data_IF_174403430141
#
_entry.id   IF_174403430141
#
_cell.length_a   1.000
_cell.length_b   1.000
_cell.length_c   1.000
_cell.angle_alpha   90.00
_cell.angle_beta   90.00
_cell.angle_gamma   90.00
#
_symmetry.space_group_name_H-M   'P 1'
#
loop_
_entity.id
_entity.type
_entity.pdbx_description
1 polymer ?
#
# COMPACT_ATOMS: atom_id res chain seq x y z
N UNK A 1 -19.15 -11.25 2.39
CA UNK A 1 -19.81 -11.23 3.99
C UNK A 1 -21.53 -11.88 4.57
N UNK A 2 -21.62 -12.14 5.51
CA UNK A 2 -23.18 -12.40 6.38
C UNK A 2 -23.46 -11.01 7.58
N UNK A 3 -22.53 -10.84 8.07
CA UNK A 3 -22.48 -9.92 9.28
C UNK A 3 -23.40 -8.51 9.40
N UNK A 4 -22.91 -7.90 7.96
CA UNK A 4 -23.13 -6.28 7.80
C UNK A 4 -23.87 -5.93 6.70
N UNK A 5 -24.79 -4.88 6.58
CA UNK A 5 -25.72 -4.60 5.70
C UNK A 5 -25.20 -4.59 4.41
N UNK A 6 -24.08 -4.37 4.00
CA UNK A 6 -23.12 -4.41 2.54
C UNK A 6 -23.18 -5.66 2.44
N UNK A 7 -22.86 -6.58 3.22
CA UNK A 7 -23.35 -8.21 3.26
C UNK A 7 -24.05 -8.66 1.82
N UNK A 8 -23.35 -9.88 1.28
CA UNK A 8 -24.29 -10.44 0.08
C UNK A 8 -25.64 -11.47 0.80
N UNK A 9 -25.80 -12.28 1.61
CA UNK A 9 -26.69 -12.73 2.67
C UNK A 9 -27.14 -12.17 3.54
N UNK A 10 -26.94 -10.83 4.29
CA UNK A 10 -27.18 -10.04 4.77
C UNK A 10 -28.77 -9.12 4.18
N UNK A 11 -28.08 -8.68 2.71
CA UNK A 11 -29.00 -7.67 1.39
C UNK A 11 -30.36 -8.80 1.39
N UNK A 12 -29.94 -10.48 1.02
CA UNK A 12 -30.83 -11.33 0.23
C UNK A 12 -32.02 -11.66 1.99
N UNK A 13 -30.94 -11.39 2.60
CA UNK A 13 -32.44 -11.42 3.96
C UNK A 13 -33.42 -10.30 4.08
N UNK A 14 -32.83 -9.31 4.50
CA UNK A 14 -33.38 -7.83 3.60
C UNK A 14 -34.59 -7.44 2.52
N UNK A 15 -34.06 -7.81 1.60
CA UNK A 15 -35.37 -7.72 0.27
C UNK A 15 -36.10 -9.32 0.14
N UNK A 16 -36.08 -10.20 1.20
CA UNK A 16 -37.18 -10.88 1.31
C UNK A 16 -37.02 -12.50 0.14
N UNK A 17 -35.70 -12.51 0.06
CA UNK A 17 -35.12 -13.58 -1.07
C UNK A 17 -35.31 -15.21 -0.34
N UNK A 18 -36.54 -15.57 -1.42
CA UNK A 18 -36.66 -17.55 -0.63
C UNK A 18 -35.67 -17.90 -0.38
N UNK A 19 -35.67 -18.92 0.48
CA UNK A 19 -35.03 -20.17 1.32
C UNK A 19 -34.07 -20.80 0.12
N UNK A 20 -34.43 -20.61 -0.90
CA UNK A 20 -33.62 -21.46 -1.92
C UNK A 20 -32.53 -20.96 -2.30
N UNK A 21 -32.62 -19.51 -2.65
CA UNK A 21 -31.89 -18.07 -3.09
C UNK A 21 -30.66 -18.20 -1.86
N UNK A 22 -31.59 -18.16 -1.13
CA UNK A 22 -30.14 -17.91 0.60
C UNK A 22 -29.87 -18.99 0.58
N UNK A 23 -29.95 -20.49 0.62
CA UNK A 23 -29.38 -21.59 0.39
C UNK A 23 -28.38 -21.64 -0.26
N UNK A 24 -28.16 -21.09 -1.35
CA UNK A 24 -27.28 -20.98 -2.78
C UNK A 24 -25.80 -20.06 -2.13
N UNK A 25 -26.73 -19.08 -1.28
CA UNK A 25 -25.49 -18.39 -0.73
C UNK A 25 -24.89 -18.42 0.27
N UNK A 26 -25.56 -19.10 1.24
CA UNK A 26 -24.82 -19.90 2.47
C UNK A 26 -24.07 -21.12 2.00
N UNK A 27 -24.42 -21.66 0.94
CA UNK A 27 -22.98 -22.95 0.78
C UNK A 27 -21.89 -22.18 0.21
N UNK A 28 -21.74 -21.48 -0.64
CA UNK A 28 -20.40 -20.72 -0.76
C UNK A 28 -19.39 -20.03 0.86
N UNK A 29 -19.97 -19.92 1.93
CA UNK A 29 -19.86 -19.74 2.88
C UNK A 29 -19.32 -20.87 3.90
N UNK A 30 -17.72 -21.01 4.52
CA UNK A 30 -17.50 -22.14 5.21
C UNK A 30 -17.99 -21.89 6.51
N UNK A 31 -17.83 -20.21 6.83
CA UNK A 31 -19.07 -19.76 8.43
C UNK A 31 -19.87 -18.67 8.12
N UNK A 32 -20.57 -18.42 8.65
CA UNK A 32 -21.79 -17.60 8.58
C UNK A 32 -21.43 -16.53 10.28
N UNK A 33 -21.12 -15.19 9.72
CA UNK A 33 -21.01 -14.31 11.03
C UNK A 33 -22.13 -13.54 11.34
N UNK A 34 -22.48 -13.00 12.96
CA UNK A 34 -23.48 -11.63 13.03
C UNK A 34 -22.20 -11.07 13.50
N UNK A 35 -23.39 -9.79 14.04
CA UNK A 35 -22.64 -8.40 14.58
C UNK A 35 -23.48 -7.64 16.16
N UNK A 36 -22.69 -7.32 16.75
CA UNK A 36 -23.69 -6.70 17.64
C UNK A 36 -24.83 -5.84 17.07
N UNK A 37 -25.88 -5.45 17.69
CA UNK A 37 -27.17 -4.85 16.50
C UNK A 37 -26.59 -3.62 16.85
N UNK A 38 -25.43 -2.63 17.64
CA UNK A 38 -25.73 -1.59 17.78
C UNK A 38 -24.88 -1.59 16.09
N UNK A 39 -24.01 -1.76 15.84
CA UNK A 39 -23.47 -1.49 14.45
C UNK A 39 -24.39 -1.53 13.51
N UNK A 40 -25.54 -2.24 13.37
CA UNK A 40 -26.47 -1.70 12.40
C UNK A 40 -27.48 -0.66 12.60
N UNK A 41 -27.43 -0.29 13.74
CA UNK A 41 -29.04 0.66 14.30
C UNK A 41 -28.74 1.79 13.69
N UNK A 42 -27.82 2.67 12.58
CA UNK A 42 -27.99 3.05 11.83
C UNK A 42 -29.10 3.43 10.96
N UNK A 43 -29.52 1.44 10.41
CA UNK A 43 -30.81 1.40 9.27
C UNK A 43 -32.28 1.79 10.14
N UNK A 44 -32.28 2.30 11.72
CA UNK A 44 -33.25 2.64 11.79
C UNK A 44 -33.54 4.12 11.69
N UNK A 45 -32.31 4.51 11.52
CA UNK A 45 -32.67 5.95 11.20
C UNK A 45 -32.86 6.48 9.45
N UNK A 46 -32.29 5.19 8.76
CA UNK A 46 -32.83 5.48 6.98
C UNK A 46 -34.47 5.00 6.99
N UNK A 47 -34.63 6.64 6.59
CA UNK A 47 -36.22 6.11 6.06
C UNK A 47 -36.50 5.27 5.25
N UNK A 48 -35.87 4.51 3.90
CA UNK A 48 -35.75 3.85 3.09
C UNK A 48 -35.53 2.27 3.80
N UNK A 49 -34.89 2.24 4.65
CA UNK A 49 -34.42 0.87 5.30
C UNK A 49 -35.93 0.14 5.46
N UNK A 50 -35.76 -1.46 5.49
CA UNK A 50 -36.69 -1.87 5.50
C UNK A 50 -37.17 -2.32 7.41
N UNK A 51 -36.00 -2.27 7.80
CA UNK A 51 -35.49 -2.36 9.34
C UNK A 51 -36.01 -1.14 10.11
N UNK A 52 -37.01 -1.01 10.66
CA UNK A 52 -37.83 -0.51 11.74
C UNK A 52 -37.27 -0.29 13.14
N UNK A 53 -37.45 -1.69 13.74
CA UNK A 53 -37.08 -1.84 15.35
C UNK A 53 -36.20 -2.61 15.35
N UNK A 54 -35.25 -2.36 16.93
CA UNK A 54 -34.44 -3.30 17.50
C UNK A 54 -34.55 -4.41 17.18
N UNK A 55 -35.88 -5.11 17.37
CA UNK A 55 -36.16 -6.47 16.93
C UNK A 55 -36.24 -7.20 15.66
N UNK A 56 -36.21 -6.11 14.73
CA UNK A 56 -36.21 -6.53 13.37
C UNK A 56 -34.41 -6.98 13.42
N UNK A 57 -33.36 -5.96 13.72
CA UNK A 57 -32.10 -6.23 13.48
C UNK A 57 -31.82 -7.79 14.67
N UNK A 58 -32.72 -8.04 15.50
CA UNK A 58 -32.53 -9.20 16.30
C UNK A 58 -32.55 -10.10 15.54
N UNK A 59 -33.75 -10.22 14.40
CA UNK A 59 -34.64 -11.35 13.39
C UNK A 59 -33.60 -11.61 12.81
N UNK A 60 -32.85 -10.51 12.29
CA UNK A 60 -32.01 -11.06 10.64
C UNK A 60 -30.80 -11.81 11.51
N UNK A 61 -30.33 -11.67 12.69
CA UNK A 61 -28.99 -12.39 13.17
C UNK A 61 -29.62 -13.70 13.22
N UNK A 62 -31.01 -13.78 14.06
CA UNK A 62 -31.81 -14.93 14.50
C UNK A 62 -31.43 -16.19 13.09
N UNK A 63 -32.27 -15.50 12.06
CA UNK A 63 -32.36 -15.84 10.76
C UNK A 63 -30.75 -16.53 9.89
N UNK A 64 -29.86 -15.60 10.21
CA UNK A 64 -28.56 -15.72 10.26
C UNK A 64 -28.04 -17.17 10.88
N UNK A 65 -28.46 -17.23 12.09
CA UNK A 65 -27.96 -18.26 13.34
C UNK A 65 -28.75 -19.67 12.75
N UNK A 66 -30.24 -19.71 12.56
CA UNK A 66 -30.74 -20.44 11.60
C UNK A 66 -30.52 -21.13 10.40
N UNK A 67 -30.32 -20.34 9.57
CA UNK A 67 -29.43 -20.76 8.37
C UNK A 67 -27.83 -21.57 8.67
N UNK A 68 -27.65 -20.99 9.45
CA UNK A 68 -26.08 -21.97 9.95
C UNK A 68 -26.49 -23.26 10.37
N UNK A 69 -27.65 -23.26 11.11
CA UNK A 69 -28.01 -25.06 11.36
C UNK A 69 -28.79 -25.54 10.86
N UNK A 70 -29.33 -24.97 9.64
CA UNK A 70 -30.10 -25.60 8.54
C UNK A 70 -29.17 -26.33 7.75
N UNK A 71 -27.85 -25.53 7.67
CA UNK A 71 -26.95 -25.92 6.19
C UNK A 71 -25.34 -26.59 6.84
N UNK A 72 -25.44 -27.02 8.30
CA UNK A 72 -24.47 -27.03 9.42
C UNK A 72 -23.21 -26.20 8.70
N UNK A 73 -23.36 -25.20 8.94
CA UNK A 73 -22.52 -24.13 8.75
C UNK A 73 -21.97 -23.10 10.25
N UNK A 74 -21.11 -23.21 10.54
CA UNK A 74 -20.47 -22.73 12.20
C UNK A 74 -21.20 -21.27 11.80
N UNK A 75 -21.84 -20.35 12.77
CA UNK A 75 -21.70 -19.09 13.08
C UNK A 75 -20.97 -18.47 13.77
N UNK A 76 -20.47 -17.39 13.93
CA UNK A 76 -19.34 -16.70 15.03
C UNK A 76 -19.79 -15.51 15.05
N UNK A 77 -19.77 -14.44 16.26
CA UNK A 77 -20.10 -13.56 16.49
C UNK A 77 -18.98 -12.31 16.53
N UNK A 78 -18.61 -11.52 16.00
CA UNK A 78 -17.81 -10.78 15.52
C UNK A 78 -17.81 -9.15 15.93
N UNK A 79 -17.06 -8.20 16.71
CA UNK A 79 -17.17 -6.99 17.34
C UNK A 79 -17.11 -5.80 15.79
N UNK A 80 -16.76 -6.48 14.78
CA UNK A 80 -16.06 -5.03 13.63
C UNK A 80 -15.07 -3.84 14.35
N UNK A 81 -14.68 -4.55 15.11
CA UNK A 81 -13.40 -3.29 15.59
C UNK A 81 -12.91 -2.73 14.75
N UNK A 82 -13.02 -1.02 15.40
CA UNK A 82 -12.25 -0.02 14.39
C UNK A 82 -11.73 0.81 14.74
N UNK A 83 -11.46 0.47 16.30
CA UNK A 83 -10.85 1.77 17.51
C UNK A 83 -11.09 0.64 18.99
N UNK A 84 -10.29 1.25 19.99
CA UNK A 84 -9.97 0.17 21.17
C UNK A 84 -10.54 0.65 22.09
N UNK A 85 -11.01 2.31 22.11
CA UNK A 85 -11.76 2.39 23.50
C UNK A 85 -12.76 3.04 23.29
N UNK A 86 -13.89 2.97 23.90
CA UNK A 86 -15.51 3.86 23.13
C UNK A 86 -15.27 5.23 22.97
N UNK A 87 -14.21 5.57 23.66
CA UNK A 87 -13.62 7.36 23.51
C UNK A 87 -13.29 7.66 22.56
N UNK A 88 -12.72 6.38 21.49
CA UNK A 88 -11.68 6.68 20.52
C UNK A 88 -12.43 6.73 19.46
N UNK A 89 -14.18 6.41 19.96
CA UNK A 89 -15.07 7.31 18.98
C UNK A 89 -14.70 8.33 18.00
N UNK A 90 -14.39 9.92 19.17
CA UNK A 90 -14.08 10.75 18.31
C UNK A 90 -13.06 10.65 17.44
N UNK A 91 -11.92 10.14 17.39
CA UNK A 91 -11.19 10.19 16.20
C UNK A 91 -11.51 9.91 14.67
N UNK A 92 -12.25 8.37 14.92
CA UNK A 92 -13.06 8.25 13.38
C UNK A 92 -13.83 8.92 13.11
N UNK A 93 -14.89 9.45 13.93
CA UNK A 93 -15.86 10.88 13.48
C UNK A 93 -14.78 11.84 12.92
N UNK A 94 -13.85 12.17 13.26
CA UNK A 94 -13.04 13.74 12.61
C UNK A 94 -12.21 12.51 11.28
N UNK A 95 -11.93 11.31 11.53
CA UNK A 95 -11.20 11.04 10.02
C UNK A 95 -12.85 10.80 8.88
N UNK A 96 -14.07 10.64 8.99
CA UNK A 96 -15.08 10.14 8.63
C UNK A 96 -15.37 11.78 8.23
N UNK A 97 -15.67 12.69 8.60
CA UNK A 97 -15.92 14.01 8.33
C UNK A 97 -14.58 14.81 7.39
N UNK A 98 -13.87 14.24 7.65
CA UNK A 98 -12.57 14.88 6.51
C UNK A 98 -12.84 14.23 5.70
N UNK A 99 -13.34 13.11 5.44
CA UNK A 99 -13.97 12.20 4.00
C UNK A 99 -15.03 12.51 3.30
N UNK A 100 -15.99 13.45 4.03
CA UNK A 100 -16.90 13.96 3.41
C UNK A 100 -18.52 13.05 4.07
N UNK A 101 -18.13 12.33 4.71
CA UNK A 101 -19.72 11.51 5.27
C UNK A 101 -20.18 12.58 5.94
N UNK A 102 -21.65 12.67 5.98
CA UNK A 102 -22.55 13.42 6.66
C UNK A 102 -23.18 12.92 7.43
N UNK A 103 -22.70 11.32 8.16
CA UNK A 103 -23.26 10.77 9.04
C UNK A 103 -22.41 10.77 10.20
N UNK A 104 -21.19 11.43 10.12
CA UNK A 104 -19.63 11.09 10.80
C UNK A 104 -20.02 11.10 12.17
N UNK A 105 -21.19 12.26 12.55
CA UNK A 105 -21.31 12.58 14.25
C UNK A 105 -22.21 11.33 15.01
N UNK A 106 -22.98 10.54 13.86
CA UNK A 106 -23.09 8.99 14.91
C UNK A 106 -22.59 8.13 14.34
N UNK A 107 -21.90 7.74 15.57
CA UNK A 107 -20.47 6.79 15.22
C UNK A 107 -21.36 5.43 16.14
N UNK A 108 -21.35 4.03 14.87
CA UNK A 108 -21.29 3.12 16.17
C UNK A 108 -20.74 2.69 16.62
N UNK A 109 -21.05 1.43 17.26
CA UNK A 109 -20.15 1.24 19.22
C UNK A 109 -19.04 -0.02 18.50
N UNK A 110 -18.17 0.68 17.54
CA UNK A 110 -17.24 -0.43 16.97
C UNK A 110 -15.77 -0.39 17.73
N UNK A 111 -15.71 -0.38 19.36
CA UNK A 111 -15.01 -0.62 20.16
C UNK A 111 -14.31 -2.04 19.87
N UNK A 112 -13.40 -2.75 20.60
CA UNK A 112 -12.99 -3.70 21.22
C UNK A 112 -13.91 -4.22 22.50
N UNK A 113 -14.47 -4.75 22.37
CA UNK A 113 -15.05 -5.72 23.56
C UNK A 113 -14.58 -6.77 24.31
N UNK A 114 -14.84 -6.84 25.29
CA UNK A 114 -14.43 -8.33 26.20
C UNK A 114 -15.25 -9.55 25.56
N UNK A 115 -14.31 -10.41 26.27
CA UNK A 115 -15.32 -11.71 26.23
C UNK A 115 -17.23 -11.94 26.48
N UNK A 116 -16.98 -11.22 27.76
CA UNK A 116 -18.45 -10.60 29.12
C UNK A 116 -19.26 -9.68 28.10
N UNK A 117 -18.62 -8.38 27.46
CA UNK A 117 -19.40 -7.73 26.54
C UNK A 117 -20.05 -8.27 25.67
N UNK A 118 -18.87 -9.21 24.77
CA UNK A 118 -19.75 -9.61 23.74
C UNK A 118 -20.47 -11.11 24.25
N UNK A 119 -20.66 -11.49 24.87
CA UNK A 119 -22.13 -12.40 25.38
C UNK A 119 -23.13 -11.44 26.00
N UNK A 120 -22.99 -10.34 26.46
CA UNK A 120 -23.95 -9.46 26.85
C UNK A 120 -24.50 -9.10 25.72
N UNK A 121 -24.17 -8.45 24.23
CA UNK A 121 -24.55 -8.23 23.41
C UNK A 121 -25.78 -9.34 22.36
N UNK A 122 -25.16 -10.60 22.71
CA UNK A 122 -26.18 -11.65 22.22
C UNK A 122 -27.08 -12.49 23.26
N UNK A 123 -27.34 -12.08 24.59
CA UNK A 123 -28.10 -12.75 25.15
C UNK A 123 -29.76 -13.14 24.60
N UNK A 124 -29.96 -12.11 23.80
CA UNK A 124 -30.98 -12.18 23.18
C UNK A 124 -31.61 -13.75 22.29
N UNK A 125 -30.18 -14.29 22.26
CA UNK A 125 -30.27 -15.52 21.33
C UNK A 125 -30.40 -16.96 22.57
N UNK A 126 -30.45 -16.52 23.87
CA UNK A 126 -30.31 -17.75 24.81
C UNK A 126 -29.06 -18.24 25.29
N UNK A 127 -28.82 -18.57 26.47
CA UNK A 127 -27.22 -18.31 27.31
C UNK A 127 -26.29 -19.58 26.07
N UNK A 128 -27.27 -20.72 25.63
CA UNK A 128 -26.22 -21.76 25.01
C UNK A 128 -25.85 -21.17 23.71
N UNK A 129 -26.67 -20.77 22.72
CA UNK A 129 -26.27 -19.78 22.05
C UNK A 129 -25.76 -18.70 21.73
N UNK A 130 -26.06 -17.93 22.37
CA UNK A 130 -25.11 -16.98 22.65
C UNK A 130 -23.85 -17.73 23.06
N UNK A 131 -23.38 -18.40 24.42
CA UNK A 131 -21.96 -19.08 24.25
C UNK A 131 -21.29 -19.84 23.23
N UNK A 132 -22.35 -20.49 22.60
CA UNK A 132 -21.80 -21.09 21.02
C UNK A 132 -21.05 -20.13 19.85
N UNK A 133 -21.71 -19.04 19.94
CA UNK A 133 -21.68 -18.35 18.77
C UNK A 133 -20.26 -17.08 18.82
N UNK A 134 -20.31 -16.93 20.43
CA UNK A 134 -19.14 -15.87 20.76
C UNK A 134 -18.51 -16.81 21.11
N UNK A 135 -18.41 -17.97 22.04
CA UNK A 135 -16.57 -18.14 22.40
C UNK A 135 -16.49 -19.67 21.75
N UNK A 136 -17.57 -20.83 21.46
CA UNK A 136 -17.29 -22.25 21.18
C UNK A 136 -16.54 -21.74 19.53
N UNK A 137 -17.64 -21.19 18.74
CA UNK A 137 -17.20 -20.93 17.21
C UNK A 137 -15.99 -19.95 17.02
N UNK A 138 -16.06 -19.50 17.51
CA UNK A 138 -14.58 -18.09 17.16
C UNK A 138 -13.76 -19.16 17.38
N UNK A 139 -13.53 -19.61 18.59
CA UNK A 139 -12.34 -20.78 18.54
C UNK A 139 -12.30 -21.42 18.12
N UNK A 140 -13.20 -22.12 17.48
CA UNK A 140 -13.14 -22.96 16.30
C UNK A 140 -12.43 -22.86 15.26
N UNK A 141 -13.44 -21.82 14.69
CA UNK A 141 -12.63 -20.79 13.60
C UNK A 141 -11.48 -20.52 13.38
N UNK A 142 -10.71 -20.09 14.62
CA UNK A 142 -9.63 -19.85 14.77
C UNK A 142 -8.29 -20.82 14.54
N UNK A 143 -9.17 -22.19 14.88
CA UNK A 143 -8.21 -23.44 15.47
C UNK A 143 -7.92 -24.04 14.02
N UNK A 144 -8.86 -23.52 12.93
CA UNK A 144 -9.06 -24.26 11.48
C UNK A 144 -8.02 -23.50 10.59
N UNK A 145 -7.40 -22.20 10.97
CA UNK A 145 -6.69 -21.12 10.84
C UNK A 145 -5.06 -21.88 10.63
N UNK A 146 -4.84 -22.21 9.20
CA UNK A 146 -3.31 -22.57 9.34
C UNK A 146 -2.24 -21.30 8.94
N UNK A 147 -1.11 -21.69 9.91
CA UNK A 147 -0.21 -20.29 9.50
C UNK A 147 0.10 -20.48 8.39
N UNK A 148 0.10 -19.21 7.23
CA UNK A 148 0.73 -18.96 5.84
C UNK A 148 1.54 -17.80 5.92
N UNK A 149 2.31 -17.83 4.69
CA UNK A 149 3.21 -16.85 4.03
C UNK A 149 2.30 -16.52 3.02
N UNK A 150 1.56 -15.32 3.08
CA UNK A 150 0.76 -14.59 1.41
C UNK A 150 1.97 -14.43 0.90
N UNK A 151 2.97 -13.49 1.01
CA UNK A 151 4.06 -13.13 -0.14
C UNK A 151 5.21 -14.01 0.27
N UNK A 152 5.46 -14.76 -0.65
CA UNK A 152 7.13 -15.81 -0.64
C UNK A 152 8.08 -14.91 0.09
N UNK A 153 8.98 -15.09 0.34
CA UNK A 153 9.86 -15.16 1.26
C UNK A 153 11.41 -14.34 0.02
N UNK A 154 11.25 -15.41 -0.63
CA UNK A 154 12.44 -14.91 -2.02
C UNK A 154 11.64 -13.95 -2.62
N UNK A 155 12.49 -12.68 -3.28
CA UNK A 155 12.86 -11.92 -4.31
C UNK A 155 12.48 -12.51 -5.50
N UNK A 156 11.84 -12.04 -6.68
CA UNK A 156 11.68 -12.72 -7.77
C UNK A 156 11.79 -12.01 -8.82
N UNK A 157 12.74 -11.02 -8.85
CA UNK A 157 12.87 -10.30 -10.29
C UNK A 157 12.92 -11.01 -11.67
N UNK A 158 12.83 -10.61 -12.45
CA UNK A 158 12.59 -10.54 -13.82
C UNK A 158 13.90 -10.64 -14.27
N UNK A 159 13.77 -11.80 -14.98
CA UNK A 159 15.33 -11.90 -15.79
C UNK A 159 15.20 -11.44 -17.19
N UNK A 160 16.19 -11.12 -17.37
CA UNK A 160 17.21 -10.22 -18.38
C UNK A 160 18.25 -10.66 -18.74
N UNK A 161 18.56 -11.34 -19.80
CA UNK A 161 19.74 -11.93 -20.17
C UNK A 161 21.26 -10.47 -20.27
N UNK A 162 22.09 -10.79 -19.15
CA UNK A 162 23.22 -9.72 -19.09
C UNK A 162 22.77 -8.37 -18.76
N UNK A 163 21.69 -8.49 -17.85
CA UNK A 163 20.97 -7.07 -17.20
C UNK A 163 22.70 -6.41 -16.97
N UNK A 164 23.52 -7.27 -15.71
CA UNK A 164 24.65 -6.72 -15.34
C UNK A 164 25.78 -6.42 -16.46
N UNK A 165 25.86 -6.74 -17.22
CA UNK A 165 27.11 -5.93 -18.24
C UNK A 165 26.47 -4.68 -19.13
N UNK A 166 24.98 -5.07 -19.19
CA UNK A 166 24.32 -3.92 -20.11
C UNK A 166 24.61 -2.50 -19.21
N UNK A 167 23.67 -2.83 -18.34
CA UNK A 167 23.39 -1.42 -16.90
C UNK A 167 25.16 -1.04 -16.89
N UNK A 168 25.87 -1.71 -16.51
CA UNK A 168 27.14 -1.47 -16.59
C UNK A 168 27.54 -0.60 -17.95
N UNK A 169 27.56 -1.10 -18.98
CA UNK A 169 28.04 -0.29 -20.30
C UNK A 169 27.31 0.77 -20.52
N UNK A 170 25.82 1.01 -20.38
CA UNK A 170 24.96 1.85 -20.51
C UNK A 170 25.38 3.23 -19.94
N UNK A 171 25.77 3.27 -18.06
CA UNK A 171 26.62 4.04 -17.32
C UNK A 171 27.93 4.28 -17.65
N UNK A 172 28.89 3.47 -18.05
CA UNK A 172 30.47 4.05 -18.66
C UNK A 172 30.05 4.68 -19.63
N UNK A 173 29.48 4.42 -20.93
CA UNK A 173 29.09 5.07 -22.35
C UNK A 173 29.02 6.42 -21.82
N UNK A 174 27.72 6.77 -20.74
CA UNK A 174 27.30 7.68 -20.35
C UNK A 174 28.19 8.61 -19.57
N UNK A 175 29.36 8.14 -18.63
CA UNK A 175 30.41 9.02 -18.07
C UNK A 175 31.24 9.49 -19.10
N UNK A 176 31.87 8.48 -20.02
CA UNK A 176 32.36 9.04 -21.22
C UNK A 176 32.19 10.41 -21.73
N UNK A 177 30.64 10.04 -22.15
CA UNK A 177 30.12 11.14 -23.04
C UNK A 177 30.21 12.45 -22.17
N UNK A 178 29.95 12.78 -20.89
CA UNK A 178 30.23 13.90 -20.11
C UNK A 178 31.29 14.02 -19.90
N UNK A 179 32.37 13.22 -19.45
CA UNK A 179 33.77 13.61 -18.49
C UNK A 179 34.67 13.52 -19.48
N UNK A 180 34.57 13.01 -20.73
CA UNK A 180 35.62 12.62 -21.40
C UNK A 180 36.05 10.97 -21.09
N UNK A 181 37.48 10.80 -22.07
CA UNK A 181 38.01 9.50 -21.65
C UNK A 181 38.72 9.64 -20.59
N UNK A 182 39.28 10.07 -19.85
CA UNK A 182 39.80 10.20 -18.73
C UNK A 182 38.87 10.43 -17.58
N UNK A 183 38.17 9.27 -17.03
CA UNK A 183 37.03 9.87 -15.93
C UNK A 183 37.43 10.26 -14.76
N UNK A 184 36.65 11.15 -14.33
CA UNK A 184 37.04 11.78 -12.95
C UNK A 184 37.25 10.72 -11.80
N UNK A 185 38.43 10.75 -11.03
CA UNK A 185 37.97 9.51 -10.14
C UNK A 185 37.00 9.25 -8.83
N UNK A 186 36.07 10.40 -8.74
CA UNK A 186 34.93 10.44 -7.87
C UNK A 186 33.70 9.87 -8.76
N UNK A 187 33.74 10.33 -10.16
CA UNK A 187 33.10 9.68 -10.87
C UNK A 187 33.08 7.97 -10.62
N UNK A 188 34.10 7.49 -11.21
CA UNK A 188 35.01 6.08 -11.23
C UNK A 188 34.41 5.59 -9.83
N UNK A 189 34.74 6.07 -8.54
CA UNK A 189 34.38 5.42 -7.47
C UNK A 189 33.16 5.37 -6.82
N UNK A 190 31.92 6.46 -7.51
CA UNK A 190 30.65 6.29 -7.59
C UNK A 190 30.07 5.51 -7.76
N UNK A 191 30.28 5.02 -9.48
CA UNK A 191 29.99 4.38 -10.22
C UNK A 191 29.91 2.99 -9.32
N UNK A 192 31.07 2.69 -9.37
CA UNK A 192 31.29 0.66 -9.04
C UNK A 192 30.69 1.13 -7.58
N UNK A 193 30.85 1.53 -6.87
CA UNK A 193 30.21 1.04 -5.13
C UNK A 193 28.74 1.10 -5.41
N UNK A 194 28.15 2.02 -6.87
CA UNK A 194 26.60 1.70 -6.78
C UNK A 194 26.42 0.77 -7.91
N UNK A 195 26.95 0.65 -8.59
CA UNK A 195 27.15 -1.12 -9.51
C UNK A 195 27.04 -2.05 -8.66
N UNK A 196 28.15 -2.30 -8.01
CA UNK A 196 28.21 -3.17 -7.53
C UNK A 196 27.51 -3.95 -6.08
N UNK A 197 27.01 -2.60 -5.32
CA UNK A 197 25.56 -2.90 -4.58
C UNK A 197 24.49 -3.25 -5.78
N UNK A 198 24.16 -2.96 -6.75
CA UNK A 198 22.99 -2.80 -7.47
C UNK A 198 23.31 -4.62 -8.29
N UNK A 199 23.94 -4.96 -8.89
CA UNK A 199 24.15 -6.33 -9.49
C UNK A 199 24.45 -7.05 -8.16
N UNK A 200 25.48 -7.26 -7.42
CA UNK A 200 25.54 -8.05 -6.17
C UNK A 200 24.15 -8.57 -5.52
N UNK A 201 23.26 -7.74 -5.32
CA UNK A 201 22.14 -7.61 -4.88
C UNK A 201 20.72 -8.15 -6.04
N UNK A 202 21.55 -8.66 -7.68
CA UNK A 202 20.38 -8.64 -8.30
C UNK A 202 19.42 -7.85 -8.84
N UNK A 203 19.96 -6.71 -8.65
CA UNK A 203 18.90 -5.35 -8.84
C UNK A 203 19.02 -4.96 -10.10
N UNK A 204 20.08 -5.20 -10.91
CA UNK A 204 20.13 -4.47 -12.36
C UNK A 204 19.63 -3.91 -13.68
N UNK A 205 18.72 -5.47 -13.62
CA UNK A 205 17.62 -6.22 -14.77
C UNK A 205 16.17 -4.77 -14.09
N UNK A 206 16.02 -4.55 -12.52
CA UNK A 206 15.33 -3.42 -12.20
C UNK A 206 15.15 -1.98 -12.98
N UNK A 207 16.96 -1.71 -13.02
CA UNK A 207 17.64 -0.49 -13.47
C UNK A 207 17.18 -0.29 -15.27
N UNK A 208 17.40 -1.53 -15.71
CA UNK A 208 17.37 -1.45 -17.11
C UNK A 208 15.70 -1.47 -17.42
N UNK A 209 14.93 -1.80 -16.46
CA UNK A 209 13.28 -1.88 -16.46
C UNK A 209 12.50 -0.60 -16.58
N UNK A 210 13.21 0.02 -15.28
CA UNK A 210 13.02 1.65 -15.43
C UNK A 210 13.88 2.47 -16.43
N UNK A 211 14.86 2.19 -16.78
CA UNK A 211 15.68 2.91 -18.03
C UNK A 211 14.60 2.87 -19.21
N UNK A 212 14.45 1.34 -19.81
CA UNK A 212 13.54 1.94 -20.85
C UNK A 212 11.98 2.19 -20.94
N UNK A 213 11.64 2.26 -19.79
CA UNK A 213 10.39 3.09 -19.52
C UNK A 213 10.75 4.32 -19.09
N UNK A 214 11.07 4.79 -19.21
CA UNK A 214 11.84 6.43 -18.56
C UNK A 214 12.01 6.84 -20.45
N UNK A 215 12.81 6.07 -20.83
CA UNK A 215 13.40 6.34 -22.81
C UNK A 215 12.30 6.51 -23.16
N UNK A 216 11.08 5.18 -23.09
CA UNK A 216 10.14 5.03 -23.98
C UNK A 216 8.96 6.39 -23.56
N UNK A 217 8.83 6.49 -22.46
CA UNK A 217 8.00 7.85 -22.19
C UNK A 217 8.70 8.95 -22.98
N UNK A 218 9.85 9.74 -22.86
CA UNK A 218 10.19 10.69 -22.95
C UNK A 218 10.21 10.54 -24.71
N UNK A 219 10.16 9.40 -25.78
CA UNK A 219 10.43 9.24 -27.22
C UNK A 219 8.95 9.66 -27.41
N UNK A 220 7.90 9.39 -26.64
CA UNK A 220 6.39 9.69 -26.82
C UNK A 220 6.27 11.10 -26.36
N UNK A 221 6.91 11.95 -26.27
CA UNK A 221 7.13 13.28 -25.74
C UNK A 221 6.06 13.62 -24.19
N UNK A 222 6.61 12.62 -23.18
CA UNK A 222 5.86 12.75 -22.06
C UNK A 222 6.93 12.97 -20.98
N UNK A 223 6.86 13.73 -20.02
CA UNK A 223 8.27 14.06 -19.36
C UNK A 223 7.74 12.91 -18.16
N UNK A 224 9.17 12.40 -17.53
CA UNK A 224 9.43 11.79 -16.55
C UNK A 224 10.24 12.62 -15.63
N UNK A 225 9.54 12.72 -14.27
CA UNK A 225 10.39 13.38 -13.01
C UNK A 225 10.76 12.72 -11.80
N UNK A 226 11.86 12.65 -11.38
CA UNK A 226 12.62 12.00 -10.28
C UNK A 226 11.30 11.90 -8.98
N UNK A 227 11.27 10.83 -7.98
CA UNK A 227 10.44 10.80 -7.08
C UNK A 227 10.87 9.79 -5.49
N UNK A 228 11.46 10.62 -4.73
CA UNK A 228 12.44 9.65 -3.25
C UNK A 228 13.83 9.58 -4.19
N UNK A 229 14.25 8.89 -3.35
CA UNK A 229 15.66 8.01 -3.10
C UNK A 229 16.56 8.42 -4.82
N UNK A 230 15.62 8.14 -5.78
CA UNK A 230 16.16 7.40 -6.82
C UNK A 230 17.00 8.65 -7.54
N UNK A 231 16.76 9.97 -7.11
CA UNK A 231 17.71 11.64 -7.17
C UNK A 231 18.83 11.19 -6.67
N UNK A 232 19.45 10.26 -5.94
CA UNK A 232 20.79 10.10 -5.01
C UNK A 232 21.14 9.34 -5.43
N UNK A 233 20.68 8.12 -6.63
CA UNK A 233 21.29 7.29 -7.22
C UNK A 233 22.24 8.01 -8.33
N UNK A 234 23.44 7.73 -8.33
CA UNK A 234 24.39 8.56 -9.87
C UNK A 234 24.12 7.12 -10.77
N UNK A 235 24.22 5.84 -10.49
CA UNK A 235 23.77 4.96 -11.99
C UNK A 235 22.40 5.66 -12.23
N UNK A 236 21.29 5.98 -11.68
CA UNK A 236 20.21 6.17 -12.21
C UNK A 236 20.35 7.44 -13.02
N UNK A 237 21.18 8.37 -12.58
CA UNK A 237 21.70 9.53 -13.41
C UNK A 237 22.22 8.92 -14.91
N UNK A 238 23.29 8.07 -14.50
CA UNK A 238 24.26 7.58 -15.86
C UNK A 238 23.46 7.14 -16.72
N UNK A 239 22.49 5.93 -16.58
CA UNK A 239 21.42 5.13 -17.08
C UNK A 239 19.91 6.05 -17.73
N UNK A 240 20.21 7.46 -17.44
CA UNK A 240 18.89 7.93 -17.89
C UNK A 240 17.83 7.58 -17.22
N UNK A 241 17.68 7.15 -15.67
CA UNK A 241 16.51 7.14 -15.48
C UNK A 241 16.07 8.57 -14.31
N UNK A 242 16.95 9.29 -14.53
CA UNK A 242 16.91 10.40 -13.86
C UNK A 242 17.84 11.74 -14.28
N UNK A 243 17.37 12.71 -14.37
CA UNK A 243 18.16 14.31 -14.59
C UNK A 243 19.22 14.39 -13.26
N UNK A 244 18.66 14.13 -11.94
CA UNK A 244 19.18 14.71 -10.88
C UNK A 244 20.75 14.06 -10.85
N UNK A 245 21.61 14.78 -10.57
CA UNK A 245 23.11 14.53 -10.38
C UNK A 245 23.49 14.84 -8.75
N UNK A 246 23.80 13.36 -8.46
CA UNK A 246 23.99 13.18 -6.70
C UNK A 246 25.41 13.66 -6.86
N UNK A 247 26.36 14.50 -7.44
CA UNK A 247 27.87 14.02 -7.09
C UNK A 247 27.36 15.53 -6.55
N UNK A 248 28.58 15.97 -6.02
CA UNK A 248 29.12 17.58 -4.98
C UNK A 248 29.07 18.36 -6.06
N UNK A 249 28.35 19.44 -6.24
CA UNK A 249 28.50 20.69 -7.20
C UNK A 249 30.01 20.40 -7.75
N UNK A 250 29.51 20.37 -9.37
CA UNK A 250 30.97 20.80 -10.33
C UNK A 250 30.61 21.98 -11.27
N UNK A 251 31.53 22.13 -12.07
CA UNK A 251 31.63 22.44 -13.09
C UNK A 251 32.22 21.07 -14.21
N UNK A 252 31.18 21.16 -15.36
CA UNK A 252 31.45 20.05 -16.28
C UNK A 252 31.10 20.67 -17.52
N UNK A 253 32.60 20.97 -18.98
CA UNK A 253 32.15 21.27 -20.10
C UNK A 253 31.65 20.28 -21.15
N UNK A 254 30.69 20.64 -21.63
CA UNK A 254 29.73 19.79 -22.95
C UNK A 254 30.64 19.51 -24.12
N UNK A 255 31.39 20.96 -24.41
CA UNK A 255 32.60 20.90 -25.78
C UNK A 255 33.61 20.13 -25.42
N UNK A 256 34.46 20.21 -24.31
CA UNK A 256 35.77 19.62 -24.36
C UNK A 256 35.87 19.04 -22.98
N UNK A 257 34.95 18.14 -22.04
CA UNK A 257 34.98 18.01 -21.06
C UNK A 257 35.57 17.97 -20.03
N UNK A 258 36.45 19.08 -20.06
CA UNK A 258 37.04 19.83 -18.86
C UNK A 258 36.09 19.63 -17.61
N UNK A 259 36.67 19.37 -16.68
CA UNK A 259 35.69 19.26 -15.68
C UNK A 259 36.97 20.11 -14.17
N UNK A 260 35.66 20.70 -13.18
CA UNK A 260 36.07 21.16 -11.85
C UNK A 260 35.35 20.55 -10.59
N UNK A 261 35.68 20.07 -9.65
CA UNK A 261 35.90 19.35 -9.14
C UNK A 261 36.12 19.86 -7.36
N UNK A 262 37.45 20.51 -7.49
CA UNK A 262 38.42 20.92 -6.48
C UNK A 262 38.87 22.06 -6.26
N UNK A 263 38.31 23.05 -7.46
CA UNK A 263 38.89 24.73 -7.23
C UNK A 263 37.99 25.19 -5.92
N UNK A 264 38.72 26.35 -4.94
CA UNK A 264 38.32 27.35 -4.13
C UNK A 264 36.54 27.36 -4.35
N UNK A 265 36.51 27.60 -5.61
CA UNK A 265 35.32 28.41 -5.95
C UNK A 265 34.33 27.65 -5.83
N UNK A 266 34.34 25.80 -6.27
CA UNK A 266 33.37 24.95 -6.28
C UNK A 266 33.17 24.79 -4.74
N UNK A 267 34.13 24.30 -3.85
CA UNK A 267 34.67 23.98 -2.16
C UNK A 267 33.34 24.99 -1.48
N UNK A 268 33.29 26.28 -1.84
CA UNK A 268 32.27 26.62 -1.52
C UNK A 268 30.96 26.71 -1.33
N UNK A 269 29.92 25.81 -2.34
CA UNK A 269 28.96 25.18 -2.90
C UNK A 269 28.80 23.89 -2.08
N UNK A 270 29.59 23.57 -1.79
CA UNK A 270 29.93 21.99 -0.63
C UNK A 270 28.59 21.96 0.15
N UNK A 271 27.53 20.77 -0.42
CA UNK A 271 26.44 20.67 0.09
C UNK A 271 25.17 21.34 -0.96
N UNK A 272 24.85 21.83 -1.76
CA UNK A 272 24.59 23.12 -2.18
C UNK A 272 23.82 22.45 -3.41
N UNK A 273 23.24 22.29 -4.26
CA UNK A 273 22.53 22.41 -5.55
C UNK A 273 23.84 22.65 -6.86
N UNK A 274 24.06 22.61 -7.90
CA UNK A 274 24.61 22.65 -9.05
C UNK A 274 24.48 23.72 -9.24
N UNK A 275 23.35 24.27 -9.81
CA UNK A 275 22.37 25.30 -10.16
C UNK A 275 22.67 26.40 -9.27
N UNK A 276 22.50 26.28 -7.93
CA UNK A 276 23.50 27.52 -7.20
C UNK A 276 24.94 27.74 -7.58
N UNK A 277 25.47 27.45 -7.96
CA UNK A 277 26.61 28.22 -8.35
C UNK A 277 26.91 29.06 -9.77
N UNK A 278 27.80 30.16 -9.90
CA UNK A 278 27.48 31.17 -10.76
C UNK A 278 27.89 30.37 -11.96
N UNK A 279 27.59 31.28 -13.14
CA UNK A 279 27.63 30.51 -14.53
C UNK A 279 29.28 30.60 -15.05
N UNK A 280 29.71 30.06 -15.45
CA UNK A 280 31.44 30.01 -15.56
C UNK A 280 31.38 29.42 -17.03
N UNK A 281 32.50 30.04 -17.39
CA UNK A 281 33.43 30.13 -19.00
C UNK A 281 34.94 29.13 -18.78
N UNK A 282 34.47 27.54 -20.06
CA UNK A 282 35.55 27.11 -19.45
C UNK A 282 36.74 27.51 -20.09
N UNK A 283 37.51 27.58 -19.27
CA UNK A 283 39.08 28.24 -19.34
C UNK A 283 39.62 27.60 -20.14
N UNK A 284 39.23 26.16 -20.94
CA UNK A 284 40.20 25.14 -21.83
C UNK A 284 39.99 26.17 -23.31
N UNK A 285 37.66 25.60 -23.44
CA UNK A 285 37.50 26.12 -24.79
C UNK A 285 36.45 27.41 -25.26
N UNK A 286 36.52 27.91 -23.90
CA UNK A 286 35.44 29.34 -24.02
C UNK A 286 33.90 28.92 -23.88
N UNK A 287 33.82 27.50 -24.16
CA UNK A 287 32.25 27.09 -23.73
C UNK A 287 31.59 27.60 -22.59
N UNK A 288 30.35 27.69 -22.47
CA UNK A 288 29.65 27.70 -21.01
C UNK A 288 29.59 26.84 -20.76
N UNK A 289 29.24 26.39 -19.24
CA UNK A 289 29.75 25.55 -18.63
C UNK A 289 28.35 25.21 -17.44
#
# INVERSE_FOLDING_TARGET
RSACEAGELYQAILRGVPDVELAKIVKFYDYLEIQPLGNDMFMLRDEKSTVKTVDDLMDINRKIVSLGEQFNKPVCATCDVHFMDPDDAIYRKILMAGMGFKDADEQAPLFLRTTEEMLSEFEYLGSDKCYEVVVTNTRMIADMCEPIAPVRPDKCPPVIDKSDETLRNICYNRAHEMYGENLPKIVVDRLERELHSIISNGFAVMYIIAQKLVWKSNEDGYLVGSRGSVGSSFVATMSGITEVNPLSPHYSCPNCHYYDFDSEEVKKYGGMAGCDMPDKVCPVCGHPM
#
